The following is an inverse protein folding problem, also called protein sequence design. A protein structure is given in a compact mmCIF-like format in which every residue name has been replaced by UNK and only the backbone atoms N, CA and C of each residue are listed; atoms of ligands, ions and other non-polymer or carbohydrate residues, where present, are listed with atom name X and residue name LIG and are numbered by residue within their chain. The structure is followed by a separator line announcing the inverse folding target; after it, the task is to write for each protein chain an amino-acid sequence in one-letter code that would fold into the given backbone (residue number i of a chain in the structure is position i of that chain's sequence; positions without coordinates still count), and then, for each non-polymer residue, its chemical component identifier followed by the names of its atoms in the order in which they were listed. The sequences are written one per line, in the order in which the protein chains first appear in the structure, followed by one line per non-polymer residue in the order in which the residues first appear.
data_IF_624313793212
#
_entry.id   IF_624313793212
#
_cell.length_a   1.000
_cell.length_b   1.000
_cell.length_c   1.000
_cell.angle_alpha   90.00
_cell.angle_beta   90.00
_cell.angle_gamma   90.00
#
_symmetry.space_group_name_H-M   'P 1'
#
loop_
_entity.id
_entity.type
_entity.pdbx_description
1 polymer ?
#
# COMPACT_ATOMS: atom_id res chain seq x y z
N UNK A 1 -8.19 17.11 1.73
CA UNK A 1 -8.50 16.49 0.59
C UNK A 1 -8.55 16.91 -0.69
N UNK A 2 -7.53 16.30 -1.53
CA UNK A 2 -7.97 17.46 -3.17
C UNK A 2 -8.94 15.95 -3.30
N UNK A 3 -10.26 16.39 -4.44
CA UNK A 3 -11.08 15.43 -4.94
C UNK A 3 -10.43 14.25 -6.05
N UNK A 4 -9.88 14.32 -6.26
CA UNK A 4 -8.91 13.33 -7.20
C UNK A 4 -8.19 12.29 -6.27
N UNK A 5 -7.73 12.35 -4.92
CA UNK A 5 -7.15 11.55 -4.38
C UNK A 5 -8.38 10.87 -3.47
N UNK A 6 -9.83 11.24 -2.89
CA UNK A 6 -10.60 10.07 -2.85
C UNK A 6 -11.61 9.66 -4.05
N UNK A 7 -11.26 10.13 -4.67
CA UNK A 7 -11.55 9.41 -5.98
C UNK A 7 -10.64 7.67 -6.22
N UNK A 8 -9.20 8.42 -6.48
CA UNK A 8 -8.61 6.89 -6.60
C UNK A 8 -8.78 5.88 -5.13
N UNK A 9 -8.58 6.52 -4.01
CA UNK A 9 -8.72 5.75 -2.87
C UNK A 9 -9.92 4.98 -2.84
N UNK A 10 -11.24 5.55 -3.50
CA UNK A 10 -12.33 5.02 -3.41
C UNK A 10 -12.42 4.22 -4.70
N UNK A 11 -11.72 4.20 -5.42
CA UNK A 11 -11.52 3.07 -6.64
C UNK A 11 -10.58 2.30 -6.30
N UNK A 12 -9.33 2.55 -5.54
CA UNK A 12 -8.87 0.92 -5.45
C UNK A 12 -9.41 0.42 -4.14
N UNK A 13 -10.37 0.77 -3.22
CA UNK A 13 -10.88 0.55 -2.36
C UNK A 13 -11.60 -0.89 -3.10
N UNK A 14 -12.84 -0.58 -3.84
CA UNK A 14 -13.45 -1.14 -5.15
C UNK A 14 -12.99 -2.20 -5.50
N UNK A 15 -11.67 -1.93 -6.31
CA UNK A 15 -10.62 -3.00 -6.68
C UNK A 15 -10.50 -3.97 -6.05
N UNK A 16 -10.22 -3.50 -5.06
CA UNK A 16 -9.39 -4.59 -3.54
C UNK A 16 -10.63 -5.48 -3.20
N UNK A 17 -11.70 -4.64 -2.91
CA UNK A 17 -13.38 -5.57 -2.56
C UNK A 17 -13.49 -7.28 -3.42
N UNK A 18 -13.57 -6.22 -4.95
CA UNK A 18 -14.14 -7.35 -6.03
C UNK A 18 -12.95 -8.06 -5.97
N UNK A 19 -11.38 -8.03 -5.33
CA UNK A 19 -10.59 -9.13 -6.21
C UNK A 19 -10.68 -9.93 -4.40
N UNK A 20 -10.91 -9.87 -3.41
CA UNK A 20 -11.39 -10.13 -2.14
C UNK A 20 -12.67 -11.00 -1.63
N UNK A 21 -13.47 -10.92 -2.92
CA UNK A 21 -14.87 -11.12 -2.39
C UNK A 21 -15.02 -12.92 -3.11
N UNK A 22 -15.42 -13.37 -2.12
CA UNK A 22 -15.48 -14.68 -2.01
C UNK A 22 -14.22 -15.20 -1.77
N UNK A 23 -13.02 -14.67 -1.68
CA UNK A 23 -12.02 -15.70 -0.88
C UNK A 23 -11.84 -15.93 0.50
N UNK A 24 -11.48 -16.86 0.55
CA UNK A 24 -11.56 -17.82 1.94
C UNK A 24 -10.11 -17.22 2.65
N UNK A 25 -10.73 -17.42 3.97
CA UNK A 25 -9.54 -16.34 5.40
C UNK A 25 -8.27 -16.96 4.90
N UNK A 26 -7.36 -16.44 5.39
CA UNK A 26 -5.73 -16.24 5.00
C UNK A 26 -5.70 -16.15 3.81
N UNK A 27 -6.48 -15.83 2.43
CA UNK A 27 -5.99 -15.83 1.46
C UNK A 27 -4.95 -14.08 1.63
N UNK A 28 -3.91 -14.06 0.45
CA UNK A 28 -2.79 -13.33 0.76
C UNK A 28 -2.84 -12.47 -1.14
N UNK A 29 -2.82 -11.51 -1.38
CA UNK A 29 -2.65 -10.77 -2.09
C UNK A 29 -1.41 -9.69 -1.72
N UNK A 30 -0.21 -9.55 -3.44
CA UNK A 30 0.33 -8.46 -3.45
C UNK A 30 -0.35 -7.29 -4.19
N UNK A 31 -0.07 -6.20 -3.99
CA UNK A 31 -0.39 -5.10 -4.78
C UNK A 31 1.19 -3.82 -4.92
N UNK A 32 1.20 -3.54 -5.63
CA UNK A 32 2.79 -2.74 -5.92
C UNK A 32 2.16 -1.24 -6.22
N UNK A 33 2.50 -0.50 -5.50
CA UNK A 33 2.27 1.22 -4.93
C UNK A 33 3.17 1.90 -5.09
N UNK A 34 3.02 2.65 -5.84
CA UNK A 34 3.69 4.31 -6.26
C UNK A 34 4.73 3.78 -7.68
N UNK A 35 4.35 2.89 -7.95
CA UNK A 35 5.33 2.45 -9.17
C UNK A 35 5.82 3.65 -10.39
N UNK A 36 4.71 4.66 -10.90
CA UNK A 36 4.98 5.67 -11.45
C UNK A 36 6.49 6.80 -10.66
N UNK A 37 6.34 6.75 -8.93
CA UNK A 37 7.43 7.29 -8.31
C UNK A 37 8.52 7.00 -8.46
N UNK A 38 9.00 5.44 -8.46
CA UNK A 38 10.10 4.97 -8.66
C UNK A 38 10.59 4.17 -9.93
N UNK A 39 10.87 5.00 -11.52
CA UNK A 39 10.97 3.98 -12.71
C UNK A 39 11.96 3.82 -12.60
N UNK A 40 12.55 2.03 -12.95
CA UNK A 40 13.64 1.46 -12.66
C UNK A 40 14.61 0.95 -11.67
N UNK A 41 13.78 0.73 -10.27
CA UNK A 41 13.78 0.13 -9.18
C UNK A 41 12.79 -0.64 -9.37
N UNK A 42 13.31 -1.15 -7.83
CA UNK A 42 12.06 -2.34 -7.04
C UNK A 42 11.01 -1.81 -6.91
N UNK A 43 9.95 -1.95 -7.23
CA UNK A 43 8.39 -1.14 -7.06
C UNK A 43 8.20 -1.50 -5.69
N UNK A 44 7.62 -0.64 -5.18
CA UNK A 44 7.20 -0.77 -3.20
C UNK A 44 6.25 -1.73 -3.62
N UNK A 45 6.26 -2.80 -2.85
CA UNK A 45 4.76 -3.94 -2.19
C UNK A 45 4.33 -3.73 -0.87
N UNK A 46 2.91 -4.02 -1.01
CA UNK A 46 2.04 -4.11 -0.06
C UNK A 46 1.27 -5.77 -0.12
N UNK A 47 1.68 -6.35 0.82
CA UNK A 47 0.99 -7.39 1.23
C UNK A 47 -0.30 -7.52 2.41
N UNK A 48 -1.37 -7.66 1.38
CA UNK A 48 -2.97 -8.02 2.16
C UNK A 48 -2.82 -9.23 2.61
N UNK A 49 -3.47 -9.73 3.66
CA UNK A 49 -4.39 -11.28 3.95
C UNK A 49 -6.07 -10.62 4.70
N UNK A 50 -6.57 -11.36 4.02
CA UNK A 50 -7.87 -11.42 4.44
C UNK A 50 -8.12 -12.08 5.63
N UNK A 51 -8.17 -11.39 6.82
CA UNK A 51 -8.61 -11.77 7.77
C UNK A 51 -9.83 -12.63 8.50
N UNK A 52 -11.07 -11.79 7.46
CA UNK A 52 -12.45 -12.07 7.97
C UNK A 52 -13.03 -12.03 6.52
N UNK A 53 -13.46 -12.35 6.19
CA UNK A 53 -14.64 -12.38 4.90
C UNK A 53 -15.67 -12.24 4.92
N UNK A 54 -16.29 -12.15 6.04
CA UNK A 54 -17.85 -11.49 6.55
C UNK A 54 -17.84 -9.81 6.97
N UNK A 55 -16.80 -9.61 7.84
CA UNK A 55 -16.07 -8.31 8.51
C UNK A 55 -15.25 -7.46 7.01
N UNK A 56 -15.06 -8.25 6.05
CA UNK A 56 -14.18 -7.40 5.16
C UNK A 56 -12.76 -6.97 5.45
N UNK A 57 -12.10 -7.71 7.15
CA UNK A 57 -10.95 -7.38 7.82
C UNK A 57 -9.94 -7.73 7.07
N UNK A 58 -9.24 -6.84 7.58
CA UNK A 58 -7.20 -7.41 6.75
C UNK A 58 -6.27 -6.80 7.35
N UNK A 59 -5.27 -7.54 7.07
CA UNK A 59 -4.08 -7.04 7.70
C UNK A 59 -3.03 -7.30 6.49
N UNK A 60 -2.19 -5.69 6.46
CA UNK A 60 -1.26 -5.09 5.77
C UNK A 60 -0.46 -4.63 6.03
N UNK A 61 0.94 -5.19 5.25
CA UNK A 61 2.30 -4.66 5.62
C UNK A 61 3.11 -4.47 4.67
N UNK A 62 4.49 -3.66 4.48
CA UNK A 62 4.75 -3.32 3.60
C UNK A 62 5.55 -4.27 3.37
N UNK A 63 6.30 -5.03 2.28
CA UNK A 63 6.96 -6.24 1.93
C UNK A 63 8.21 -6.10 1.16
N UNK A 64 8.20 -4.74 0.43
CA UNK A 64 9.32 -3.72 -0.30
C UNK A 64 9.02 -2.76 0.04
N UNK A 65 10.12 -1.89 0.60
CA UNK A 65 10.11 -0.55 0.52
C UNK A 65 11.58 -0.21 0.23
N UNK A 66 11.61 0.76 -0.97
CA UNK A 66 13.28 1.15 -1.53
C UNK A 66 13.93 1.94 -0.08
N UNK A 67 13.71 2.58 0.68
CA UNK A 67 14.08 3.25 2.13
C UNK A 67 14.08 2.56 3.29
N UNK A 68 13.46 1.19 3.55
CA UNK A 68 14.16 0.31 4.66
C UNK A 68 14.95 -0.86 4.30
N UNK A 69 15.36 -1.07 3.07
CA UNK A 69 16.15 -1.57 2.13
C UNK A 69 15.64 -3.25 1.72
N UNK A 70 16.31 -3.78 1.02
CA UNK A 70 14.98 -5.16 0.40
C UNK A 70 15.44 -6.13 1.89
N UNK A 71 15.48 -6.05 2.41
CA UNK A 71 15.25 -7.32 3.80
C UNK A 71 14.48 -6.93 5.19
N UNK A 72 14.07 -5.50 5.11
CA UNK A 72 13.09 -5.00 6.33
C UNK A 72 11.46 -5.02 6.11
N UNK A 73 10.39 -6.15 5.69
CA UNK A 73 9.15 -5.96 6.10
C UNK A 73 8.99 -4.73 7.36
N UNK A 74 7.40 -4.54 7.33
CA UNK A 74 6.97 -3.71 7.70
C UNK A 74 6.56 -4.12 8.84
N UNK A 75 5.61 -3.46 9.87
CA UNK A 75 4.89 -4.19 10.74
C UNK A 75 3.19 -4.65 10.22
N UNK A 76 2.69 -5.26 10.78
CA UNK A 76 1.39 -6.07 10.58
C UNK A 76 0.35 -4.53 10.64
N UNK A 77 -0.25 -4.03 10.16
CA UNK A 77 -1.44 -2.94 10.31
C UNK A 77 -2.99 -3.66 10.17
N UNK A 78 -3.80 -4.02 11.04
CA UNK A 78 -5.05 -4.99 11.40
C UNK A 78 -6.64 -3.84 11.34
N UNK A 79 -7.01 -4.09 9.82
CA UNK A 79 -8.14 -3.19 10.32
C UNK A 79 -8.88 -3.53 9.05
N UNK A 80 -10.26 -2.63 8.90
CA UNK A 80 -11.05 -2.65 7.36
C UNK A 80 -10.13 -2.87 6.34
N UNK A 81 -10.74 -2.86 4.99
CA UNK A 81 -10.31 -2.80 3.90
C UNK A 81 -9.93 -1.34 3.57
N UNK A 82 -10.89 -0.54 3.88
CA UNK A 82 -10.61 1.22 4.10
C UNK A 82 -9.38 1.78 4.33
N UNK A 83 -9.38 1.40 5.75
CA UNK A 83 -7.96 2.07 6.41
C UNK A 83 -6.94 0.95 6.03
N UNK A 84 -6.49 -0.06 5.84
CA UNK A 84 -5.35 -0.80 4.97
C UNK A 84 -5.08 0.22 3.39
N UNK A 85 -6.43 0.44 2.39
CA UNK A 85 -5.98 1.57 1.68
C UNK A 85 -5.61 3.05 1.77
N UNK A 86 -6.50 3.44 2.98
CA UNK A 86 -5.75 4.88 3.51
C UNK A 86 -4.18 4.50 4.10
N UNK A 87 -4.08 3.79 4.41
CA UNK A 87 -2.50 3.42 5.04
C UNK A 87 -1.92 3.15 3.67
N UNK A 88 -1.93 2.67 2.44
CA UNK A 88 -1.42 2.28 1.36
C UNK A 88 -1.07 3.90 0.60
N UNK A 89 -2.13 4.45 0.68
CA UNK A 89 -2.16 5.88 0.22
C UNK A 89 -1.03 7.36 1.16
N UNK A 90 -1.36 7.01 2.56
CA UNK A 90 -0.39 7.51 3.29
C UNK A 90 1.15 7.58 2.89
N UNK A 91 1.35 5.95 3.04
CA UNK A 91 2.63 5.23 2.36
C UNK A 91 3.11 5.72 1.16
N UNK A 92 2.49 6.13 -0.02
CA UNK A 92 2.69 6.44 -0.92
C UNK A 92 3.21 8.51 -0.89
N UNK A 93 2.16 8.82 -0.09
CA UNK A 93 2.78 10.22 0.27
C UNK A 93 3.89 10.30 0.59
N UNK A 94 4.28 9.63 1.71
CA UNK A 94 5.38 9.65 2.34
C UNK A 94 6.43 9.35 1.78
N UNK A 95 6.78 8.08 0.65
CA UNK A 95 7.60 7.74 -0.39
C UNK A 95 7.60 9.58 -1.29
N UNK A 96 6.66 10.01 -2.11
CA UNK A 96 6.61 10.69 -2.82
C UNK A 96 7.63 11.91 -2.08
N UNK A 97 7.26 12.37 -0.71
CA UNK A 97 8.11 13.33 0.14
C UNK A 97 9.79 13.26 0.46
N UNK A 98 9.81 11.99 0.39
CA UNK A 98 11.30 11.47 0.56
C UNK A 98 12.38 11.38 -0.58
N UNK A 99 11.40 11.12 -1.75
CA UNK A 99 11.96 11.09 -3.11
C UNK A 99 12.09 12.82 -3.95
N UNK A 100 11.29 13.88 -3.31
CA UNK A 100 11.54 15.07 -3.03
C UNK A 100 12.60 15.72 -2.92
N UNK A 101 12.82 15.41 -1.79
CA UNK A 101 13.81 15.37 -0.64
C UNK A 101 15.40 15.42 -1.08
N UNK A 102 15.14 13.80 -1.48
CA UNK A 102 16.32 13.07 -2.01
C UNK A 102 16.97 14.03 -2.93
N UNK A 103 16.57 14.37 -3.82
CA UNK A 103 16.59 14.69 -4.74
C UNK A 103 16.65 16.58 -4.91
N UNK A 104 16.17 17.46 -3.40
CA UNK A 104 16.52 18.17 -3.23
C UNK A 104 17.90 18.48 -2.74
N UNK A 105 18.12 17.36 -2.01
CA UNK A 105 20.10 17.00 -1.55
C UNK A 105 20.28 16.14 -1.55
N UNK A 106 21.63 16.01 -2.82
CA UNK A 106 22.06 14.96 -3.48
C UNK A 106 23.18 13.88 -2.98
N UNK A 107 23.69 14.65 -1.47
CA UNK A 107 24.90 14.38 -0.62
C UNK A 107 24.30 13.70 0.56
N UNK A 108 23.79 13.07 0.62
CA UNK A 108 23.43 12.14 2.20
C UNK A 108 24.25 11.48 2.03
#
# INVERSE_FOLDING_TARGET
MDASVEEELDRMIGELDQELLGKPQGFTIRISVGRHLFPGTATPNLEIVLLDPEESRVALRRVSDPFLGERRKGAWHIGSLAEAVEEAFAWTEEMKGAKEEAERNPRG
#
